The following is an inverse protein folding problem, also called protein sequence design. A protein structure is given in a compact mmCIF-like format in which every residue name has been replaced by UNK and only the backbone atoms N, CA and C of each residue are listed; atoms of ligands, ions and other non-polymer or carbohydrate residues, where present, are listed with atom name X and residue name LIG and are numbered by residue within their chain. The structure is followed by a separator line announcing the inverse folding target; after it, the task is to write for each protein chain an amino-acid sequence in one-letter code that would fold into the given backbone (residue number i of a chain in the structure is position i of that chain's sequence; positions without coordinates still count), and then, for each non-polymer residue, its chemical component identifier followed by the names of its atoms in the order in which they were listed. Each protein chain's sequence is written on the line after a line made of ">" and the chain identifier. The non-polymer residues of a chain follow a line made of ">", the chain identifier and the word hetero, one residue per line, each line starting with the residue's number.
data_IF_844815179759
#
_entry.id   IF_844815179759
#
_cell.length_a   1.000
_cell.length_b   1.000
_cell.length_c   1.000
_cell.angle_alpha   90.00
_cell.angle_beta   90.00
_cell.angle_gamma   90.00
#
_symmetry.space_group_name_H-M   'P 1'
#
loop_
_entity.id
_entity.type
_entity.pdbx_description
1 polymer ?
#
# COMPACT_ATOMS: atom_id res chain seq x y z
N UNK A 1 86.63 4.80 -42.29
CA UNK A 1 85.77 5.05 -43.13
C UNK A 1 84.16 4.40 -43.14
N UNK A 2 83.29 5.10 -42.97
CA UNK A 2 82.02 4.78 -41.89
C UNK A 2 81.20 3.29 -42.56
N UNK A 3 80.58 2.51 -41.57
CA UNK A 3 79.29 2.37 -41.48
C UNK A 3 78.53 2.14 -40.67
N UNK A 4 77.22 3.13 -40.55
CA UNK A 4 76.29 3.71 -39.66
C UNK A 4 75.19 4.27 -40.13
N UNK A 5 75.02 4.51 -40.76
CA UNK A 5 73.90 5.19 -41.74
C UNK A 5 71.87 4.29 -41.66
N UNK A 6 72.33 3.15 -42.28
CA UNK A 6 71.82 2.41 -42.75
C UNK A 6 70.71 1.71 -41.38
N UNK A 7 71.32 1.41 -40.05
CA UNK A 7 70.45 0.84 -39.36
C UNK A 7 69.25 1.75 -38.50
N UNK A 8 69.42 3.04 -38.41
CA UNK A 8 68.41 3.78 -37.70
C UNK A 8 67.22 4.40 -38.72
N UNK A 9 67.44 4.08 -39.83
CA UNK A 9 66.07 3.89 -41.07
C UNK A 9 65.74 3.48 -40.86
N UNK A 10 65.76 1.88 -40.32
CA UNK A 10 64.86 0.71 -40.72
C UNK A 10 64.17 0.68 -39.22
N UNK A 11 64.88 1.00 -38.12
CA UNK A 11 63.99 1.23 -36.72
C UNK A 11 63.12 2.38 -36.68
N UNK A 12 63.34 3.20 -37.34
CA UNK A 12 62.27 4.31 -37.49
C UNK A 12 60.96 3.68 -38.36
N UNK A 13 61.23 3.09 -38.95
CA UNK A 13 60.06 2.37 -40.62
C UNK A 13 59.36 1.54 -39.48
N UNK A 14 60.15 0.00 -38.74
CA UNK A 14 59.31 -0.26 -37.67
C UNK A 14 58.49 0.05 -36.92
N UNK A 15 59.05 1.40 -35.96
CA UNK A 15 58.11 2.06 -35.24
C UNK A 15 56.88 2.40 -35.82
N UNK A 16 56.95 3.42 -36.87
CA UNK A 16 55.75 3.78 -37.96
C UNK A 16 54.81 2.92 -38.04
N UNK A 17 55.02 1.53 -38.68
CA UNK A 17 54.56 0.40 -38.71
C UNK A 17 53.79 0.05 -37.44
N UNK A 18 54.45 -0.22 -36.51
CA UNK A 18 53.39 -0.47 -34.86
C UNK A 18 52.92 0.58 -34.56
N UNK A 19 53.08 1.98 -34.72
CA UNK A 19 52.49 2.71 -34.47
C UNK A 19 50.89 3.00 -35.62
N UNK A 20 51.14 2.44 -36.72
CA UNK A 20 49.99 2.55 -37.83
C UNK A 20 48.93 1.38 -37.45
N UNK A 21 49.31 -0.08 -36.97
CA UNK A 21 48.83 -1.24 -36.50
C UNK A 21 48.40 -0.89 -35.20
N UNK A 22 49.09 -0.29 -34.11
CA UNK A 22 48.17 0.33 -32.96
C UNK A 22 46.82 1.24 -33.25
N UNK A 23 47.34 2.04 -34.36
CA UNK A 23 45.90 2.87 -34.80
C UNK A 23 44.90 2.03 -34.71
N UNK A 24 45.13 1.65 -35.67
CA UNK A 24 43.98 0.58 -36.92
C UNK A 24 43.46 -0.22 -35.34
N UNK A 25 44.13 -0.62 -34.66
CA UNK A 25 43.48 -1.26 -33.90
C UNK A 25 42.68 -0.47 -32.73
N UNK A 26 43.37 0.61 -32.27
CA UNK A 26 42.30 1.47 -31.27
C UNK A 26 41.17 1.95 -32.34
N UNK A 27 41.39 2.03 -33.58
CA UNK A 27 39.87 2.63 -34.98
C UNK A 27 39.15 1.08 -34.73
N UNK A 28 39.54 0.28 -34.70
CA UNK A 28 38.38 -1.14 -34.70
C UNK A 28 37.66 -0.90 -33.31
N UNK A 29 38.57 -0.70 -32.22
CA UNK A 29 37.77 -1.13 -30.83
C UNK A 29 36.99 0.35 -30.62
N UNK A 30 37.36 1.39 -31.45
CA UNK A 30 36.23 2.44 -31.15
C UNK A 30 35.25 2.33 -31.74
N UNK A 31 35.30 1.39 -33.10
CA UNK A 31 33.71 1.40 -34.12
C UNK A 31 33.53 -0.32 -33.09
N UNK A 32 33.95 -0.89 -32.93
CA UNK A 32 33.57 -2.07 -31.85
C UNK A 32 32.79 -1.54 -30.47
N UNK A 33 33.55 -0.69 -29.59
CA UNK A 33 32.42 -0.16 -28.51
C UNK A 33 31.21 0.91 -29.00
N UNK A 34 31.51 1.66 -30.36
CA UNK A 34 30.13 2.14 -31.21
C UNK A 34 29.37 1.59 -31.35
N UNK A 35 29.53 0.37 -32.21
CA UNK A 35 28.45 -0.76 -32.08
C UNK A 35 27.81 -1.52 -31.21
N UNK A 36 28.33 -1.52 -30.34
CA UNK A 36 27.56 -1.64 -28.54
C UNK A 36 27.03 -0.79 -28.02
N UNK A 37 27.38 0.05 -28.35
CA UNK A 37 26.41 1.42 -27.43
C UNK A 37 25.18 1.96 -28.12
N UNK A 38 25.22 1.46 -30.13
CA UNK A 38 24.03 1.11 -30.62
C UNK A 38 23.05 0.53 -30.49
N UNK A 39 23.44 -0.71 -30.41
CA UNK A 39 22.52 -2.00 -29.93
C UNK A 39 22.10 -2.05 -28.64
N UNK A 40 23.01 -1.27 -27.62
CA UNK A 40 22.41 -1.30 -25.88
C UNK A 40 21.38 -0.10 -26.63
N UNK A 41 21.33 0.89 -26.96
CA UNK A 41 20.63 2.22 -26.94
C UNK A 41 19.32 1.30 -27.65
N UNK A 42 19.31 0.69 -29.16
CA UNK A 42 18.43 0.00 -29.58
C UNK A 42 17.53 -0.87 -28.78
N UNK A 43 18.45 -1.81 -28.07
CA UNK A 43 17.75 -2.44 -27.19
C UNK A 43 17.03 -1.80 -25.78
N UNK A 44 17.20 -0.97 -25.43
CA UNK A 44 16.59 0.33 -24.62
C UNK A 44 15.40 0.63 -25.19
N UNK A 45 15.61 1.13 -26.58
CA UNK A 45 13.96 1.51 -26.81
C UNK A 45 12.99 0.86 -27.32
N UNK A 46 13.49 -0.66 -27.79
CA UNK A 46 12.84 -1.79 -27.64
C UNK A 46 12.17 -1.91 -26.46
N UNK A 47 12.97 -2.07 -25.25
CA UNK A 47 12.18 -2.29 -24.22
C UNK A 47 11.08 -1.40 -23.41
N UNK A 48 11.37 0.27 -23.54
CA UNK A 48 10.59 1.16 -23.83
C UNK A 48 9.66 0.74 -24.37
N UNK A 49 9.45 1.06 -25.83
CA UNK A 49 8.43 0.41 -26.47
C UNK A 49 7.50 -0.61 -26.21
N UNK A 50 7.75 -1.44 -25.58
CA UNK A 50 6.97 -3.07 -25.15
C UNK A 50 6.76 -2.74 -23.72
N UNK A 51 7.00 -2.04 -22.58
CA UNK A 51 6.23 -1.41 -21.70
C UNK A 51 5.83 -0.48 -22.14
N UNK A 52 5.85 0.82 -23.42
CA UNK A 52 4.48 1.67 -23.60
C UNK A 52 3.46 0.74 -24.33
N UNK A 53 3.95 -0.13 -24.50
CA UNK A 53 2.37 -0.89 -25.40
C UNK A 53 1.68 -1.75 -23.92
N UNK A 54 2.37 -2.22 -23.38
CA UNK A 54 1.61 -2.98 -21.99
C UNK A 54 0.56 -1.88 -21.14
N UNK A 55 1.52 -0.89 -21.11
CA UNK A 55 1.11 -0.04 -20.20
C UNK A 55 -0.66 0.73 -21.19
N UNK A 56 -0.41 0.92 -22.49
CA UNK A 56 -1.77 0.98 -23.02
C UNK A 56 -3.01 -0.20 -23.44
N UNK A 57 -2.13 -1.42 -23.70
CA UNK A 57 -3.29 -2.14 -23.04
C UNK A 57 -3.45 -2.61 -21.83
N UNK A 58 -3.36 -2.08 -20.84
CA UNK A 58 -3.59 -2.18 -19.59
C UNK A 58 -4.76 -0.80 -19.31
N UNK A 59 -4.42 0.01 -19.71
CA UNK A 59 -5.44 1.27 -19.82
C UNK A 59 -6.79 0.68 -20.62
N UNK A 60 -6.58 0.29 -21.72
CA UNK A 60 -7.68 -0.14 -22.68
C UNK A 60 -8.63 -1.37 -22.07
N UNK A 61 -8.00 -2.05 -21.06
CA UNK A 61 -8.72 -3.37 -20.47
C UNK A 61 -8.95 -2.71 -19.52
N UNK A 62 -8.64 -1.66 -18.53
CA UNK A 62 -9.58 -1.37 -17.37
C UNK A 62 -10.78 -0.51 -17.71
N UNK A 63 -10.43 0.37 -19.03
CA UNK A 63 -11.04 1.20 -19.60
C UNK A 63 -12.39 0.47 -20.17
N UNK A 64 -12.65 -0.80 -20.37
CA UNK A 64 -13.74 -1.73 -20.96
C UNK A 64 -13.96 -2.63 -19.92
N UNK A 65 -13.53 -2.60 -18.81
CA UNK A 65 -14.27 -3.03 -17.84
C UNK A 65 -15.18 -2.10 -16.53
N UNK A 66 -13.98 -0.63 -17.43
CA UNK A 66 -15.09 0.50 -16.67
C UNK A 66 -16.70 0.63 -17.46
N UNK A 67 -16.44 0.55 -18.66
CA UNK A 67 -17.47 0.44 -19.52
C UNK A 67 -18.53 -0.75 -19.43
N UNK A 68 -18.13 -2.20 -18.89
CA UNK A 68 -18.76 -3.41 -19.02
C UNK A 68 -19.45 -3.04 -17.37
N UNK A 69 -18.70 -2.51 -16.43
CA UNK A 69 -19.83 -2.47 -15.36
C UNK A 69 -20.27 -1.00 -15.19
N UNK A 70 -20.39 -0.08 -16.11
CA UNK A 70 -21.16 0.94 -16.46
C UNK A 70 -22.40 0.83 -17.02
N UNK A 71 -22.10 -0.83 -17.93
CA UNK A 71 -23.66 -1.03 -18.89
C UNK A 71 -24.43 -2.31 -17.91
N UNK A 72 -23.79 -2.53 -16.94
CA UNK A 72 -24.81 -3.52 -16.10
C UNK A 72 -25.02 -2.89 -14.58
N UNK A 73 -24.39 -1.64 -14.43
CA UNK A 73 -25.89 -0.09 -13.78
C UNK A 73 -26.58 0.17 -14.60
N UNK A 74 -26.37 0.49 -15.87
CA UNK A 74 -27.36 0.68 -16.85
C UNK A 74 -28.76 0.05 -16.84
N UNK A 75 -28.38 -0.98 -16.98
CA UNK A 75 -29.16 -2.44 -17.08
C UNK A 75 -30.13 -2.57 -15.64
N UNK A 76 -29.35 -2.56 -15.14
CA UNK A 76 -30.22 -2.71 -13.39
C UNK A 76 -30.94 -1.29 -13.28
N UNK A 77 -30.75 -0.25 -13.71
CA UNK A 77 -31.35 1.05 -13.47
C UNK A 77 -32.49 1.32 -14.42
N UNK A 78 -32.08 0.31 -15.85
CA UNK A 78 -33.80 0.28 -16.56
C UNK A 78 -34.54 -1.11 -16.12
N UNK A 79 -33.98 -2.49 -15.69
CA UNK A 79 -35.00 -3.21 -14.85
C UNK A 79 -36.08 -2.22 -13.77
N UNK A 80 -35.34 -1.59 -12.86
CA UNK A 80 -36.05 -0.69 -12.07
C UNK A 80 -36.70 -0.25 -12.17
N UNK A 81 -36.35 0.71 -13.82
CA UNK A 81 -37.16 1.61 -14.41
C UNK A 81 -38.54 0.82 -14.73
N UNK A 82 -38.57 -0.01 -15.21
CA UNK A 82 -39.37 -0.94 -15.93
C UNK A 82 -40.81 -1.75 -15.02
N UNK A 83 -39.95 -1.93 -13.49
CA UNK A 83 -41.03 -2.06 -12.93
C UNK A 83 -42.20 -1.85 -12.10
N UNK A 84 -42.66 -0.58 -12.76
CA UNK A 84 -43.40 0.79 -12.24
C UNK A 84 -44.57 -0.04 -13.15
N UNK A 85 -44.75 -0.43 -14.17
CA UNK A 85 -46.06 -1.23 -14.81
C UNK A 85 -46.70 -2.24 -14.38
N UNK A 86 -45.90 -2.91 -13.63
CA UNK A 86 -46.41 -4.00 -13.46
C UNK A 86 -46.78 -3.93 -11.70
N UNK A 87 -46.62 -3.18 -10.81
CA UNK A 87 -47.08 -2.54 -9.67
C UNK A 87 -48.50 -1.79 -9.81
N UNK A 88 -48.70 -1.15 -11.29
CA UNK A 88 -49.93 -0.43 -11.27
C UNK A 88 -51.03 -0.99 -12.27
N UNK A 89 -50.27 -2.22 -12.76
CA UNK A 89 -51.59 -2.85 -13.36
C UNK A 89 -52.04 -3.90 -12.48
N UNK A 90 -51.57 -4.33 -11.05
CA UNK A 90 -52.63 -4.80 -10.42
C UNK A 90 -53.94 -4.06 -9.22
N UNK A 91 -53.98 -2.58 -9.34
CA UNK A 91 -54.68 -2.01 -8.40
C UNK A 91 -55.26 -1.25 -9.31
N UNK A 92 -56.45 -1.20 -10.57
CA UNK A 92 -57.63 -1.08 -11.10
C UNK A 92 -58.48 -1.55 -12.16
N UNK A 93 -58.69 -2.25 -11.88
CA UNK A 93 -60.54 -3.02 -12.72
C UNK A 93 -61.55 -2.79 -11.83
N UNK A 94 -62.11 -2.11 -11.51
CA UNK A 94 -63.57 -2.01 -11.76
C UNK A 94 -64.08 -0.52 -12.30
N UNK A 95 -64.70 -0.50 -12.91
CA UNK A 95 -65.58 0.46 -13.12
C UNK A 95 -65.25 1.49 -14.64
N UNK A 96 -66.46 0.63 -15.61
CA UNK A 96 -66.58 1.34 -16.95
C UNK A 96 -66.66 2.88 -16.88
N UNK A 97 -66.27 3.67 -17.99
CA UNK A 97 -66.39 4.94 -18.44
C UNK A 97 -66.06 5.33 -19.84
N UNK A 98 -66.60 5.39 -20.97
CA UNK A 98 -66.20 5.97 -22.23
C UNK A 98 -66.22 7.20 -22.38
N UNK A 99 -65.30 7.65 -23.18
CA UNK A 99 -65.40 9.01 -24.02
C UNK A 99 -64.21 8.94 -25.07
N UNK A 100 -64.63 9.25 -26.26
CA UNK A 100 -63.49 10.52 -27.54
C UNK A 100 -63.23 11.42 -26.54
N UNK A 101 -62.67 12.65 -27.30
CA UNK A 101 -62.58 13.32 -27.61
C UNK A 101 -60.88 13.71 -28.53
N UNK A 102 -60.45 13.84 -29.53
CA UNK A 102 -59.30 15.00 -30.62
C UNK A 102 -58.43 16.15 -29.88
N UNK A 103 -57.36 15.92 -30.09
CA UNK A 103 -57.04 16.52 -31.27
C UNK A 103 -56.41 17.89 -30.71
N UNK A 104 -55.19 18.94 -31.34
CA UNK A 104 -54.95 20.02 -31.37
C UNK A 104 -53.94 20.34 -30.01
N UNK A 105 -52.32 20.55 -30.18
CA UNK A 105 -51.58 21.41 -31.12
C UNK A 105 -50.75 22.39 -30.95
N UNK A 106 -49.45 22.77 -31.37
CA UNK A 106 -49.13 23.70 -31.26
C UNK A 106 -47.62 23.82 -30.38
N UNK A 107 -46.55 23.37 -29.99
CA UNK A 107 -45.51 24.01 -30.94
C UNK A 107 -44.99 25.08 -30.24
N UNK A 108 -43.43 25.61 -29.83
CA UNK A 108 -42.73 26.56 -29.54
C UNK A 108 -42.32 27.23 -28.52
N UNK A 109 -41.72 27.44 -27.93
CA UNK A 109 -40.49 28.50 -27.77
C UNK A 109 -41.41 30.04 -27.56
N UNK A 110 -40.29 30.48 -26.51
CA UNK A 110 -38.90 30.84 -25.89
C UNK A 110 -38.70 31.88 -24.70
N UNK A 111 -37.20 31.59 -24.31
CA UNK A 111 -36.73 32.84 -23.38
C UNK A 111 -37.48 33.39 -21.70
N UNK A 112 -36.78 33.36 -21.19
CA UNK A 112 -36.28 34.33 -20.85
C UNK A 112 -35.15 34.32 -19.65
N UNK A 113 -33.72 34.71 -19.68
CA UNK A 113 -33.39 35.25 -18.42
C UNK A 113 -32.95 37.05 -18.45
N UNK A 114 -32.84 36.82 -17.23
CA UNK A 114 -32.70 38.24 -16.46
C UNK A 114 -33.05 38.42 -15.46
N UNK A 115 -32.11 38.99 -14.50
CA UNK A 115 -30.79 39.59 -13.81
C UNK A 115 -30.62 40.20 -12.82
N UNK A 116 -29.93 40.63 -12.19
CA UNK A 116 -29.88 41.96 -10.95
C UNK A 116 -29.63 41.88 -9.53
N UNK A 117 -28.56 41.28 -9.13
CA UNK A 117 -27.86 42.20 -8.22
C UNK A 117 -27.72 43.17 -7.11
N UNK A 118 -27.22 42.41 -6.23
CA UNK A 118 -26.92 43.72 -5.08
C UNK A 118 -27.97 43.86 -3.81
N UNK A 119 -27.64 43.20 -2.85
CA UNK A 119 -27.00 44.36 -1.19
C UNK A 119 -26.49 43.94 -0.39
N UNK A 120 -25.29 44.16 0.46
CA UNK A 120 -24.68 43.91 1.44
C UNK A 120 -25.68 44.71 2.48
N UNK A 121 -25.16 44.27 4.30
CA UNK A 121 -24.52 44.59 4.67
C UNK A 121 -24.62 44.30 6.47
N UNK A 122 -23.66 44.12 6.56
CA UNK A 122 -23.23 44.09 8.12
C UNK A 122 -24.27 42.58 8.84
N UNK A 123 -23.50 42.04 10.22
CA UNK A 123 -22.54 42.14 11.21
C UNK A 123 -22.02 41.32 12.46
N UNK A 124 -20.44 42.14 12.62
CA UNK A 124 -19.43 41.42 13.35
C UNK A 124 -18.92 41.98 14.84
N UNK A 125 -18.95 41.69 15.58
CA UNK A 125 -17.61 41.88 16.19
C UNK A 125 -17.66 41.11 17.38
N UNK A 126 -16.09 40.72 17.04
CA UNK A 126 -14.75 40.35 18.39
C UNK A 126 -15.19 40.09 20.01
N UNK A 127 -14.54 39.16 20.79
CA UNK A 127 -14.24 38.96 21.81
C UNK A 127 -13.05 38.15 22.09
N UNK A 128 -11.60 38.87 21.99
CA UNK A 128 -10.10 38.18 22.42
C UNK A 128 -10.19 37.95 23.94
N UNK A 129 -9.83 36.51 24.19
CA UNK A 129 -8.17 36.44 24.99
C UNK A 129 -7.52 35.44 24.96
N UNK A 130 -6.08 35.03 25.10
CA UNK A 130 -5.43 34.79 26.13
C UNK A 130 -4.37 33.18 26.21
N UNK A 131 -3.65 33.42 26.07
CA UNK A 131 -2.29 32.35 25.82
C UNK A 131 -2.33 32.08 27.56
N UNK A 132 -1.60 30.75 27.82
CA UNK A 132 -0.57 30.44 28.85
C UNK A 132 -0.23 29.26 29.53
N UNK A 133 0.62 28.47 29.51
CA UNK A 133 1.23 27.59 30.29
C UNK A 133 1.13 26.79 31.43
N UNK A 134 1.52 25.67 31.31
CA UNK A 134 1.78 24.54 32.33
C UNK A 134 2.17 23.17 32.74
N UNK A 135 2.86 22.48 32.81
CA UNK A 135 3.57 21.55 33.71
C UNK A 135 2.77 20.05 33.07
N UNK A 136 4.03 19.29 33.06
CA UNK A 136 4.19 17.97 33.40
C UNK A 136 4.22 17.34 34.39
N UNK A 137 3.66 16.33 34.04
CA UNK A 137 4.30 14.73 34.73
C UNK A 137 3.46 13.59 34.48
N UNK A 138 4.07 12.57 34.25
CA UNK A 138 3.38 11.06 34.21
C UNK A 138 4.25 9.99 33.46
N UNK A 139 5.51 9.65 33.95
CA UNK A 139 6.28 8.70 33.43
C UNK A 139 5.41 7.72 33.86
N UNK A 140 5.48 6.35 32.76
CA UNK A 140 5.21 5.00 33.45
C UNK A 140 4.27 4.12 32.22
N UNK A 141 5.01 4.11 31.11
CA UNK A 141 5.22 3.13 29.50
C UNK A 141 5.15 1.60 30.19
N UNK A 142 4.76 0.49 31.24
CA UNK A 142 5.22 -0.59 31.39
C UNK A 142 4.20 -1.53 31.00
N UNK A 143 4.98 -2.91 30.21
CA UNK A 143 4.03 -3.95 30.00
C UNK A 143 2.77 -3.92 29.51
N UNK A 144 3.06 -3.73 27.61
CA UNK A 144 1.80 -4.75 27.73
C UNK A 144 1.98 -6.41 26.94
N UNK A 145 1.93 -7.40 28.24
CA UNK A 145 1.82 -8.55 27.98
C UNK A 145 0.72 -9.67 28.28
N UNK A 146 -0.51 -9.15 27.66
CA UNK A 146 -1.52 -10.31 28.24
C UNK A 146 -1.59 -11.18 27.93
N UNK A 147 -1.12 -12.43 28.86
CA UNK A 147 -0.60 -14.22 28.27
C UNK A 147 -1.62 -14.28 29.22
N UNK A 148 -3.05 -14.36 28.71
CA UNK A 148 -3.91 -15.39 29.52
C UNK A 148 -4.74 -16.79 28.20
N UNK A 149 -4.50 -17.14 28.30
CA UNK A 149 -5.03 -18.44 27.29
C UNK A 149 -5.92 -19.42 28.39
N UNK A 150 -6.90 -18.75 28.31
CA UNK A 150 -7.71 -19.98 29.04
C UNK A 150 -8.75 -20.42 28.57
N UNK A 151 -9.17 -22.27 28.44
CA UNK A 151 -10.11 -22.62 27.81
C UNK A 151 -11.53 -22.88 28.39
N UNK A 152 -12.42 -22.45 28.72
CA UNK A 152 -13.09 -22.65 29.46
C UNK A 152 -14.97 -22.75 28.39
N UNK A 153 -15.25 -23.67 27.86
CA UNK A 153 -16.79 -23.99 27.43
C UNK A 153 -17.30 -22.73 28.14
N UNK A 154 -18.38 -22.73 27.09
CA UNK A 154 -20.30 -21.99 27.54
C UNK A 154 -20.63 -22.25 26.36
N UNK A 155 -21.57 -23.71 26.84
CA UNK A 155 -22.55 -24.27 25.96
C UNK A 155 -23.88 -23.41 26.68
N UNK A 156 -25.06 -23.11 25.47
CA UNK A 156 -26.58 -22.83 25.70
C UNK A 156 -26.47 -21.63 26.37
N UNK A 157 -26.86 -20.51 25.67
CA UNK A 157 -28.38 -20.26 25.72
C UNK A 157 -29.17 -19.70 24.74
N UNK A 158 -29.80 -19.90 23.80
CA UNK A 158 -30.48 -18.90 22.96
C UNK A 158 -30.37 -18.63 21.91
N UNK A 159 -30.35 -18.55 21.06
CA UNK A 159 -30.52 -18.13 19.35
C UNK A 159 -31.97 -17.64 19.42
N UNK A 160 -31.93 -16.02 19.84
CA UNK A 160 -32.89 -14.89 18.69
C UNK A 160 -31.96 -14.26 18.38
N UNK A 161 -31.68 -14.52 16.71
CA UNK A 161 -31.31 -13.35 16.12
C UNK A 161 -32.37 -13.67 14.63
N UNK A 162 -33.25 -12.67 14.64
CA UNK A 162 -33.93 -12.29 13.61
C UNK A 162 -33.13 -12.56 11.77
N UNK A 163 -33.53 -13.56 11.39
CA UNK A 163 -33.50 -14.23 9.97
C UNK A 163 -32.83 -13.21 8.92
N UNK A 164 -31.94 -12.98 8.95
CA UNK A 164 -31.33 -12.89 7.19
C UNK A 164 -32.46 -12.74 6.71
N UNK A 165 -32.74 -11.50 6.01
CA UNK A 165 -33.59 -11.09 5.09
C UNK A 165 -32.92 -11.85 3.60
N UNK A 166 -33.43 -13.19 3.09
CA UNK A 166 -33.15 -13.76 1.56
C UNK A 166 -34.15 -13.46 0.89
N UNK A 167 -34.01 -12.43 -0.33
CA UNK A 167 -35.10 -12.20 -1.30
C UNK A 167 -36.33 -13.24 -1.73
N UNK A 168 -37.32 -13.26 -1.58
CA UNK A 168 -38.27 -14.13 -2.65
C UNK A 168 -37.84 -14.08 -4.33
N UNK A 169 -38.16 -15.46 -4.75
CA UNK A 169 -38.30 -15.37 -5.98
C UNK A 169 -39.56 -15.33 -6.50
N UNK A 170 -39.49 -15.37 -7.98
CA UNK A 170 -40.60 -14.54 -9.11
C UNK A 170 -41.29 -15.86 -9.17
N UNK A 171 -43.09 -15.31 -8.44
CA UNK A 171 -44.50 -15.76 -8.64
C UNK A 171 -44.65 -16.81 -10.11
N UNK A 172 -44.73 -18.17 -10.50
CA UNK A 172 -45.06 -18.49 -11.44
C UNK A 172 -46.48 -18.96 -11.00
N UNK A 173 -47.48 -18.11 -11.35
CA UNK A 173 -48.85 -18.54 -11.31
C UNK A 173 -49.46 -18.96 -12.46
N UNK A 174 -49.15 -20.61 -12.71
CA UNK A 174 -50.49 -21.44 -13.25
C UNK A 174 -50.76 -22.93 -13.02
N UNK A 175 -51.16 -23.19 -11.72
CA UNK A 175 -52.30 -24.36 -11.99
C UNK A 175 -53.16 -24.11 -10.81
N UNK A 176 -54.47 -23.83 -11.61
CA UNK A 176 -55.56 -24.28 -10.85
C UNK A 176 -55.50 -25.55 -10.26
N UNK A 177 -55.45 -25.75 -8.59
CA UNK A 177 -55.95 -27.15 -8.53
C UNK A 177 -57.05 -26.52 -7.16
N UNK A 178 -58.31 -26.90 -7.45
CA UNK A 178 -60.12 -26.96 -6.67
C UNK A 178 -59.47 -27.77 -5.52
N UNK A 179 -60.26 -27.30 -4.47
CA UNK A 179 -60.81 -28.00 -3.55
C UNK A 179 -61.10 -29.46 -3.27
N UNK A 180 -60.22 -30.26 -2.80
CA UNK A 180 -60.83 -31.31 -2.21
C UNK A 180 -60.16 -31.86 -0.95
N UNK A 181 -61.17 -32.04 -0.34
CA UNK A 181 -61.02 -31.84 1.14
C UNK A 181 -60.41 -33.44 1.67
N UNK A 182 -59.95 -33.65 2.44
CA UNK A 182 -59.57 -34.82 3.47
C UNK A 182 -58.78 -36.35 2.78
N UNK A 183 -57.66 -35.67 2.46
CA UNK A 183 -56.69 -36.51 2.10
C UNK A 183 -55.33 -36.63 3.09
N UNK A 184 -54.92 -37.56 4.03
CA UNK A 184 -54.12 -37.69 4.84
C UNK A 184 -52.80 -37.59 4.32
N UNK A 185 -52.10 -36.45 4.62
CA UNK A 185 -50.33 -36.45 4.08
C UNK A 185 -49.67 -37.20 4.78
N UNK A 186 -49.01 -38.57 4.33
CA UNK A 186 -48.44 -39.18 4.34
C UNK A 186 -47.30 -37.93 4.13
N UNK A 187 -46.13 -37.55 4.95
CA UNK A 187 -44.78 -37.33 4.46
C UNK A 187 -44.59 -35.32 3.99
N UNK A 188 -45.17 -34.78 4.25
CA UNK A 188 -44.47 -33.64 4.41
C UNK A 188 -43.50 -33.71 4.76
N UNK A 189 -42.26 -33.62 4.53
CA UNK A 189 -40.75 -34.00 4.99
C UNK A 189 -40.29 -32.11 5.70
N UNK A 190 -40.78 -31.94 6.57
CA UNK A 190 -40.51 -30.96 7.74
C UNK A 190 -38.67 -31.29 7.21
N UNK A 191 -37.97 -29.97 7.03
CA UNK A 191 -36.51 -30.59 7.36
C UNK A 191 -36.21 -29.78 9.19
N UNK A 192 -35.56 -30.68 9.60
CA UNK A 192 -35.38 -30.31 11.04
C UNK A 192 -34.66 -29.02 11.17
N UNK A 193 -34.78 -28.17 12.42
CA UNK A 193 -34.33 -27.19 12.61
C UNK A 193 -32.84 -26.61 11.90
N UNK A 194 -32.97 -25.89 11.54
CA UNK A 194 -31.54 -24.93 11.36
C UNK A 194 -31.02 -25.76 9.99
N UNK A 195 -32.27 -26.73 8.94
CA UNK A 195 -32.10 -27.06 7.46
C UNK A 195 -33.18 -26.75 6.79
N UNK A 196 -32.55 -25.96 6.00
CA UNK A 196 -33.70 -25.25 4.67
C UNK A 196 -33.21 -26.27 3.51
N UNK A 197 -34.51 -26.66 2.35
CA UNK A 197 -34.80 -27.03 1.37
C UNK A 197 -34.16 -26.12 0.29
N UNK A 198 -32.86 -26.47 -0.50
CA UNK A 198 -32.49 -26.11 -1.27
C UNK A 198 -32.94 -26.67 -2.66
N UNK A 199 -33.30 -25.72 -3.79
CA UNK A 199 -33.21 -26.28 -4.84
C UNK A 199 -32.40 -26.59 -5.89
N UNK A 200 -31.85 -28.29 -6.60
CA UNK A 200 -31.20 -28.24 -7.27
C UNK A 200 -30.21 -27.25 -8.01
N UNK A 201 -30.89 -26.31 -8.66
CA UNK A 201 -30.04 -25.91 -8.99
C UNK A 201 -29.31 -24.27 -8.18
N UNK A 202 -30.06 -24.14 -6.88
CA UNK A 202 -29.44 -23.66 -5.55
C UNK A 202 -28.18 -24.00 -5.00
N UNK A 203 -28.36 -25.71 -5.35
CA UNK A 203 -27.26 -26.20 -4.82
C UNK A 203 -26.28 -26.50 -5.40
N UNK A 204 -26.09 -26.38 -6.82
CA UNK A 204 -25.51 -26.59 -8.14
C UNK A 204 -24.46 -25.13 -8.53
N UNK A 205 -25.11 -24.00 -7.88
CA UNK A 205 -24.59 -22.19 -8.12
C UNK A 205 -23.80 -22.52 -6.45
N UNK A 206 -24.55 -23.00 -5.22
CA UNK A 206 -23.21 -22.82 -4.02
C UNK A 206 -22.11 -23.83 -4.18
N UNK A 207 -22.16 -25.21 -4.80
CA UNK A 207 -21.46 -26.05 -5.17
C UNK A 207 -20.22 -25.47 -6.02
N UNK A 208 -20.45 -25.25 -7.11
CA UNK A 208 -19.87 -24.16 -7.76
C UNK A 208 -18.90 -22.79 -7.36
N UNK A 209 -19.53 -22.43 -6.36
CA UNK A 209 -18.62 -20.92 -5.77
C UNK A 209 -17.47 -21.58 -4.58
N UNK A 210 -18.24 -22.58 -4.24
CA UNK A 210 -17.22 -23.47 -3.13
C UNK A 210 -15.99 -24.00 -3.90
N UNK A 211 -16.48 -24.26 -4.77
CA UNK A 211 -15.35 -25.21 -5.89
C UNK A 211 -14.61 -23.79 -6.04
N UNK A 212 -15.05 -22.87 -6.53
CA UNK A 212 -13.82 -21.45 -6.97
C UNK A 212 -13.31 -20.74 -5.48
N UNK A 213 -14.01 -20.78 -4.69
CA UNK A 213 -13.36 -20.11 -3.63
C UNK A 213 -12.36 -21.39 -2.90
N UNK A 214 -12.40 -22.75 -3.30
CA UNK A 214 -11.76 -24.03 -2.99
C UNK A 214 -10.23 -23.76 -4.31
N UNK A 215 -10.64 -22.89 -5.06
CA UNK A 215 -9.39 -23.18 -5.83
C UNK A 215 -8.80 -21.48 -5.74
N UNK A 216 -9.51 -20.32 -5.33
CA UNK A 216 -8.49 -19.04 -4.94
C UNK A 216 -8.29 -19.21 -4.11
N UNK A 217 -8.44 -19.85 -2.34
CA UNK A 217 -7.66 -20.86 -1.45
C UNK A 217 -6.86 -21.46 -1.91
N UNK A 218 -6.60 -21.93 -2.98
CA UNK A 218 -5.18 -23.02 -2.97
C UNK A 218 -4.04 -22.15 -3.84
N UNK A 219 -4.66 -21.18 -5.00
CA UNK A 219 -4.08 -20.71 -5.75
C UNK A 219 -3.21 -19.19 -4.36
N UNK A 220 -3.47 -18.86 -2.99
CA UNK A 220 -3.46 -18.36 -1.95
C UNK A 220 -2.13 -18.93 -1.32
N UNK A 221 -2.92 -20.42 -1.43
CA UNK A 221 -1.50 -20.77 -0.45
C UNK A 221 -0.38 -21.02 -1.06
N UNK A 222 -0.46 -21.72 -2.78
CA UNK A 222 1.25 -21.25 -3.39
C UNK A 222 1.92 -20.13 -3.28
N UNK A 223 0.74 -19.06 -3.55
CA UNK A 223 1.56 -17.80 -3.34
C UNK A 223 2.19 -17.72 -2.20
N UNK A 224 1.30 -17.85 -1.14
CA UNK A 224 2.62 -17.62 0.04
C UNK A 224 3.00 -18.85 0.51
N UNK A 225 3.39 -20.09 -0.08
CA UNK A 225 4.66 -21.02 -0.20
C UNK A 225 5.49 -20.71 -1.30
N UNK A 226 5.43 -19.68 -1.99
CA UNK A 226 6.28 -19.47 -2.88
C UNK A 226 7.25 -18.23 -2.05
N UNK A 227 6.51 -17.03 -1.55
CA UNK A 227 7.09 -16.01 -0.66
C UNK A 227 7.60 -16.12 0.32
N UNK A 228 6.83 -17.30 1.12
CA UNK A 228 8.09 -17.64 2.30
C UNK A 228 9.40 -18.15 1.92
N UNK A 229 9.04 -19.31 0.57
CA UNK A 229 10.75 -19.82 -0.01
C UNK A 229 11.77 -18.59 -0.17
N UNK A 230 10.96 -17.73 -1.01
CA UNK A 230 11.93 -16.61 -1.75
C UNK A 230 12.53 -15.76 -0.28
N UNK A 231 11.49 -15.22 0.99
CA UNK A 231 12.11 -14.76 1.92
C UNK A 231 13.20 -15.95 2.68
N UNK A 232 13.12 -16.84 2.73
CA UNK A 232 13.69 -17.64 3.12
C UNK A 232 15.28 -17.92 2.21
N UNK A 233 14.83 -17.95 1.24
CA UNK A 233 16.47 -17.33 0.15
C UNK A 233 16.82 -16.02 0.40
N UNK A 234 16.36 -15.07 0.57
CA UNK A 234 16.78 -13.71 0.40
C UNK A 234 17.34 -13.23 2.30
N UNK A 235 16.78 -14.20 3.49
CA UNK A 235 17.15 -13.76 4.78
C UNK A 235 18.80 -15.36 4.50
N UNK A 236 18.63 -16.15 3.67
CA UNK A 236 19.92 -16.82 3.66
C UNK A 236 20.84 -16.43 3.16
N UNK A 237 20.60 -15.48 1.73
CA UNK A 237 21.79 -14.88 1.04
C UNK A 237 22.47 -13.48 1.72
N UNK A 238 21.45 -12.61 2.51
CA UNK A 238 21.95 -11.32 3.14
C UNK A 238 22.68 -11.50 4.72
N UNK A 239 22.24 -13.18 4.92
CA UNK A 239 22.86 -13.42 5.98
C UNK A 239 24.30 -13.92 6.41
N UNK A 240 24.39 -14.76 4.89
CA UNK A 240 26.09 -14.90 3.74
C UNK A 240 26.40 -14.34 3.77
N UNK A 241 26.20 -12.73 3.22
CA UNK A 241 26.58 -11.37 2.68
C UNK A 241 27.50 -10.86 4.26
N UNK A 242 26.30 -11.13 4.70
CA UNK A 242 26.89 -10.00 6.36
C UNK A 242 28.07 -11.01 6.81
N UNK A 243 27.81 -11.67 7.36
CA UNK A 243 29.02 -13.00 7.57
C UNK A 243 30.46 -12.49 7.04
N UNK A 244 30.36 -12.68 5.50
CA UNK A 244 30.77 -12.15 4.37
C UNK A 244 32.14 -11.39 5.56
N UNK A 245 31.35 -10.26 5.12
CA UNK A 245 31.84 -8.58 5.34
C UNK A 245 31.99 -8.75 7.25
N UNK A 246 31.61 -9.90 7.85
CA UNK A 246 32.20 -9.88 9.44
C UNK A 246 33.34 -10.28 9.49
N UNK A 247 33.37 -11.19 8.66
CA UNK A 247 34.79 -12.07 8.75
C UNK A 247 36.39 -10.89 8.09
N UNK A 248 36.00 -10.18 7.30
CA UNK A 248 36.59 -9.12 6.41
C UNK A 248 37.24 -8.31 7.84
N UNK A 249 35.33 -7.71 8.35
CA UNK A 249 35.69 -7.02 9.14
C UNK A 249 36.93 -7.07 9.98
N UNK A 250 36.70 -8.24 10.73
CA UNK A 250 37.54 -9.42 11.74
C UNK A 250 39.01 -9.14 11.21
N UNK A 251 39.29 -9.54 9.97
CA UNK A 251 40.80 -9.65 9.45
C UNK A 251 41.35 -8.42 9.41
N UNK A 252 40.73 -7.59 8.73
CA UNK A 252 41.03 -6.16 8.85
C UNK A 252 41.51 -5.19 10.41
N UNK A 253 40.86 -5.88 11.54
CA UNK A 253 41.23 -5.63 12.84
C UNK A 253 42.17 -6.14 13.37
N UNK A 254 42.55 -7.15 12.70
CA UNK A 254 43.10 -8.17 13.32
C UNK A 254 45.15 -7.57 12.42
N UNK A 255 45.20 -7.44 11.38
CA UNK A 255 46.06 -6.57 10.86
C UNK A 255 46.23 -5.18 11.06
N UNK A 256 45.38 -4.40 11.06
CA UNK A 256 45.61 -2.94 12.27
C UNK A 256 46.28 -3.50 13.43
N UNK A 257 46.00 -4.06 14.41
CA UNK A 257 46.16 -4.86 15.83
C UNK A 257 47.68 -5.04 15.42
N UNK A 258 47.89 -6.19 14.60
CA UNK A 258 49.34 -6.82 14.26
C UNK A 258 50.00 -5.11 13.60
N UNK A 259 49.84 -4.68 13.22
CA UNK A 259 50.40 -3.14 12.78
C UNK A 259 51.09 -2.38 14.07
N UNK A 260 49.79 -1.64 14.82
CA UNK A 260 49.81 -1.22 16.06
C UNK A 260 50.79 -1.80 16.61
N UNK A 261 51.09 -3.04 16.80
CA UNK A 261 52.33 -3.55 17.60
C UNK A 261 53.53 -3.40 17.30
N UNK A 262 53.78 -4.06 15.65
CA UNK A 262 54.82 -3.35 14.68
C UNK A 262 55.66 -1.98 15.15
N UNK A 263 54.47 -1.49 15.10
CA UNK A 263 54.85 0.48 14.91
C UNK A 263 55.55 0.58 16.40
N UNK A 264 54.20 0.18 17.30
CA UNK A 264 54.93 0.11 19.11
C UNK A 264 56.83 -0.32 19.05
N UNK A 265 56.79 -1.68 18.55
CA UNK A 265 57.87 -2.34 18.63
C UNK A 265 59.22 -1.30 17.86
N UNK A 266 58.83 -0.96 16.69
CA UNK A 266 59.79 -0.24 15.64
C UNK A 266 60.28 1.23 16.72
N UNK A 267 59.25 1.80 17.08
CA UNK A 267 59.73 2.79 17.96
C UNK A 267 60.32 2.74 19.11
N UNK A 268 60.45 1.47 19.60
CA UNK A 268 61.06 1.31 21.18
C UNK A 268 62.33 1.07 20.54
N UNK A 269 62.55 0.21 19.54
CA UNK A 269 63.60 -0.09 18.79
C UNK A 269 64.52 0.94 18.79
N UNK A 270 63.88 2.42 18.16
CA UNK A 270 64.61 3.46 17.74
C UNK A 270 64.95 4.17 18.79
N UNK A 271 64.07 4.12 19.76
CA UNK A 271 64.71 4.93 21.29
C UNK A 271 65.70 4.31 21.68
N UNK A 272 65.50 2.65 21.51
CA UNK A 272 66.61 2.41 21.87
C UNK A 272 68.36 2.28 21.53
N UNK A 273 67.93 2.47 20.81
CA UNK A 273 69.33 3.26 19.33
C UNK A 273 69.75 4.26 19.65
N UNK A 274 68.81 5.40 19.71
CA UNK A 274 68.92 6.82 20.04
C UNK A 274 69.17 7.17 21.84
N UNK A 275 69.15 6.01 22.26
CA UNK A 275 69.81 6.16 24.04
C UNK A 275 71.55 5.70 23.63
N UNK A 276 71.50 4.77 22.91
CA UNK A 276 73.12 4.28 22.61
C UNK A 276 74.05 4.82 21.63
N UNK A 277 73.12 5.69 20.98
CA UNK A 277 73.61 7.50 20.38
C UNK A 277 74.12 8.40 21.48
N UNK A 278 73.61 8.39 22.09
CA UNK A 278 73.79 9.47 23.09
C UNK A 278 74.45 9.03 24.09
N UNK A 279 75.00 7.70 24.67
CA UNK A 279 75.67 7.38 25.57
C UNK A 279 77.01 6.91 24.83
N UNK A 280 77.06 7.19 23.62
CA UNK A 280 78.64 6.69 22.77
C UNK A 280 78.51 8.18 22.38
N UNK A 281 78.16 9.38 22.35
CA UNK A 281 78.62 10.96 22.43
C UNK A 281 78.96 10.84 23.05
N UNK A 282 78.39 10.92 24.82
CA UNK A 282 78.51 10.95 25.72
C UNK A 282 80.03 10.37 26.62
N UNK A 283 80.30 9.02 25.72
CA UNK A 283 81.75 9.04 25.98
C UNK A 283 82.83 9.32 24.84
N UNK A 284 82.45 9.43 24.14
CA UNK A 284 83.64 10.21 22.59
C UNK A 284 83.54 11.72 23.43
N UNK A 285 83.07 12.47 23.77
CA UNK A 285 83.08 13.81 24.40
C UNK A 285 84.08 13.85 25.94
N UNK A 286 83.87 12.56 26.63
CA UNK A 286 84.69 12.71 27.89
C UNK A 286 86.15 12.21 27.35
N UNK A 287 86.34 11.43 26.44
CA UNK A 287 87.38 11.20 26.04
C UNK A 287 88.44 12.29 25.09
N UNK A 288 87.55 13.09 24.47
CA UNK A 288 87.85 14.15 24.04
C UNK A 288 88.33 15.26 24.98
N UNK A 289 87.57 15.61 25.72
CA UNK A 289 88.06 16.27 27.10
C UNK A 289 89.29 15.94 27.70
N UNK A 290 89.31 14.32 27.69
CA UNK A 290 90.45 13.99 28.34
C UNK A 290 91.66 14.27 27.60
N UNK A 291 91.88 14.05 26.48
CA UNK A 291 92.87 14.41 25.32
C UNK A 291 93.63 15.81 25.17
N UNK A 292 92.09 16.54 25.71
CA UNK A 292 92.48 18.07 24.91
C UNK A 292 93.34 18.54 26.68
N UNK A 293 92.91 17.49 27.37
CA UNK A 293 93.85 18.03 28.87
C UNK A 293 95.02 17.66 29.05
N UNK A 294 95.98 16.77 27.95
CA UNK A 294 96.54 15.77 28.38
C UNK A 294 97.59 15.90 26.73
N UNK A 295 97.99 16.68 26.59
CA UNK A 295 99.47 16.66 25.89
C UNK A 295 100.29 17.67 25.39
N UNK A 296 101.44 17.60 26.23
CA UNK A 296 102.49 18.82 25.71
C UNK A 296 103.64 17.77 25.77
N UNK A 297 104.35 18.40 24.26
CA UNK A 297 105.74 17.91 24.14
C UNK A 297 105.75 16.68 23.49
N UNK A 298 105.60 16.70 21.86
CA UNK A 298 107.15 17.20 21.46
C UNK A 298 107.20 17.05 19.58
N UNK A 299 108.25 18.08 19.29
CA UNK A 299 108.94 18.60 18.21
C UNK A 299 108.39 18.24 17.18
N UNK A 300 108.56 19.54 16.25
CA UNK A 300 108.38 19.95 14.92
C UNK A 300 109.63 19.16 14.18
N UNK A 301 109.70 19.29 12.59
CA UNK A 301 108.94 19.88 11.42
C UNK A 301 109.10 18.83 10.08
N UNK A 302 108.50 18.36 9.16
CA UNK A 302 109.29 18.03 7.77
C UNK A 302 107.65 18.41 7.07
N UNK A 303 108.58 19.00 6.06
CA UNK A 303 108.20 19.54 4.67
C UNK A 303 108.10 18.42 3.44
N UNK A 304 107.43 19.07 2.56
CA UNK A 304 106.81 18.35 0.81
C UNK A 304 105.92 16.60 1.18
N UNK A 305 105.64 16.84 -0.15
CA UNK A 305 104.59 17.45 -1.23
C UNK A 305 103.90 17.03 -2.09
N UNK A 306 102.62 17.83 -2.17
CA UNK A 306 101.68 17.37 -3.74
C UNK A 306 100.92 16.22 -3.24
N UNK A 307 99.76 15.86 -3.54
CA UNK A 307 99.04 15.21 -3.85
C UNK A 307 97.98 15.62 -5.39
N UNK A 308 98.21 16.02 -6.39
CA UNK A 308 97.35 16.37 -7.92
C UNK A 308 96.46 15.70 -8.26
N UNK A 309 96.88 13.76 -7.81
CA UNK A 309 95.77 13.15 -8.72
C UNK A 309 94.95 12.12 -7.41
N UNK A 310 94.92 12.10 -6.43
CA UNK A 310 93.79 11.58 -5.69
C UNK A 310 92.66 12.52 -5.62
N UNK A 311 92.74 13.65 -5.71
CA UNK A 311 91.47 14.71 -5.71
C UNK A 311 90.01 14.68 -6.38
N UNK A 312 91.08 14.22 -7.75
CA UNK A 312 90.34 14.44 -8.57
C UNK A 312 88.81 12.75 -8.58
N UNK A 313 89.88 11.50 -8.33
CA UNK A 313 89.44 10.21 -7.71
C UNK A 313 88.19 10.66 -7.06
N UNK A 314 88.85 11.13 -5.32
CA UNK A 314 87.93 11.28 -4.79
C UNK A 314 86.46 12.22 -4.54
N UNK A 315 86.73 13.26 -5.72
CA UNK A 315 85.41 14.23 -6.55
C UNK A 315 84.80 12.96 -7.38
N UNK A 316 85.36 12.04 -8.29
CA UNK A 316 84.64 11.29 -8.95
C UNK A 316 83.64 10.53 -8.10
N UNK A 317 84.24 9.78 -7.00
CA UNK A 317 83.31 9.04 -6.24
C UNK A 317 82.26 9.53 -5.41
N UNK A 318 82.32 10.86 -5.00
CA UNK A 318 81.16 11.90 -4.56
C UNK A 318 80.49 11.89 -5.57
N UNK A 319 80.77 12.45 -6.99
CA UNK A 319 79.47 12.55 -7.78
C UNK A 319 78.92 10.99 -8.33
N UNK A 320 79.52 10.55 -8.28
CA UNK A 320 79.07 8.76 -8.43
C UNK A 320 77.94 8.23 -7.41
N UNK A 321 78.00 9.08 -6.24
CA UNK A 321 77.53 8.35 -4.91
C UNK A 321 75.91 9.39 -5.05
N UNK A 322 76.42 10.72 -5.30
CA UNK A 322 75.13 12.09 -5.92
C UNK A 322 74.43 11.25 -6.95
N UNK A 323 75.05 10.80 -8.31
CA UNK A 323 74.01 10.38 -8.52
C UNK A 323 73.21 9.33 -8.49
N UNK A 324 73.87 8.24 -7.82
CA UNK A 324 73.30 7.02 -7.44
C UNK A 324 71.68 7.83 -6.44
N UNK A 325 72.49 8.53 -5.51
CA UNK A 325 71.42 9.45 -4.49
C UNK A 325 70.03 10.17 -5.30
N UNK A 326 70.26 10.78 -5.94
CA UNK A 326 69.61 11.36 -7.15
C UNK A 326 68.30 10.23 -7.91
N UNK A 327 69.21 9.45 -8.87
CA UNK A 327 68.42 8.41 -9.31
C UNK A 327 67.71 7.35 -8.50
N UNK A 328 67.69 7.20 -6.75
CA UNK A 328 66.89 6.54 -5.77
C UNK A 328 66.06 7.75 -5.64
N UNK A 329 66.43 8.78 -5.42
CA UNK A 329 65.59 9.94 -5.29
C UNK A 329 64.26 9.95 -6.38
N UNK A 330 64.95 10.22 -7.26
CA UNK A 330 63.29 10.09 -9.02
C UNK A 330 63.37 8.89 -8.85
N UNK A 331 63.26 7.57 -8.37
CA UNK A 331 62.78 6.48 -8.55
C UNK A 331 61.73 6.52 -7.29
N UNK A 332 61.94 6.86 -5.86
CA UNK A 332 61.07 6.49 -4.92
C UNK A 332 59.50 7.72 -5.37
N UNK A 333 60.07 9.07 -6.04
CA UNK A 333 59.12 9.75 -6.61
C UNK A 333 58.29 9.27 -7.37
N UNK A 334 58.92 8.47 -8.49
CA UNK A 334 57.82 8.05 -9.47
C UNK A 334 57.33 6.92 -8.75
N UNK A 335 57.49 6.06 -7.47
CA UNK A 335 56.71 4.87 -7.36
C UNK A 335 55.38 5.94 -6.16
N UNK A 336 55.72 6.97 -5.99
CA UNK A 336 55.11 7.97 -4.77
C UNK A 336 53.34 8.36 -5.94
N UNK A 337 54.49 8.57 -6.87
CA UNK A 337 53.71 9.58 -8.16
C UNK A 337 52.07 8.42 -8.65
N UNK A 338 52.86 6.80 -8.56
CA UNK A 338 52.03 5.92 -9.27
C UNK A 338 51.24 5.55 -8.19
N UNK A 339 51.32 5.15 -6.45
CA UNK A 339 50.65 5.08 -5.31
C UNK A 339 49.29 6.74 -5.46
N UNK A 340 49.76 7.72 -5.64
CA UNK A 340 48.92 9.13 -5.50
C UNK A 340 48.55 8.59 -6.94
N UNK A 341 48.50 8.27 -7.94
CA UNK A 341 47.80 8.10 -8.95
C UNK A 341 46.28 6.78 -8.67
N UNK A 342 46.93 5.60 -8.30
CA UNK A 342 45.93 5.01 -7.89
C UNK A 342 45.26 4.59 -6.44
N UNK A 343 45.53 6.05 -5.51
CA UNK A 343 45.12 6.60 -4.23
C UNK A 343 43.76 7.53 -5.23
N UNK A 344 44.16 8.30 -5.80
CA UNK A 344 43.17 8.90 -6.45
C UNK A 344 42.36 8.59 -7.33
N UNK A 345 42.08 7.49 -7.76
CA UNK A 345 40.73 6.19 -8.31
C UNK A 345 40.59 6.19 -7.59
N UNK A 346 41.42 5.43 -6.45
CA UNK A 346 40.06 4.58 -5.41
C UNK A 346 39.02 5.97 -4.62
N UNK A 347 40.00 6.86 -4.64
CA UNK A 347 39.27 7.65 -4.01
C UNK A 347 37.75 8.49 -4.63
N UNK A 348 38.05 8.79 -6.06
CA UNK A 348 36.97 8.84 -7.11
C UNK A 348 36.04 7.59 -7.30
N UNK A 349 36.42 6.80 -7.24
CA UNK A 349 35.21 5.22 -6.95
C UNK A 349 34.79 4.90 -6.04
N UNK A 350 35.30 5.50 -4.64
CA UNK A 350 34.42 5.43 -3.04
C UNK A 350 33.84 6.99 -3.39
N UNK A 351 34.04 7.78 -3.80
CA UNK A 351 33.24 8.88 -3.91
C UNK A 351 31.80 9.07 -4.86
N UNK A 352 32.24 8.29 -6.47
CA UNK A 352 31.00 7.97 -7.10
C UNK A 352 30.05 6.90 -6.58
N UNK A 353 30.86 5.76 -5.34
CA UNK A 353 29.62 5.17 -4.50
C UNK A 353 28.99 5.97 -3.88
N UNK A 354 29.03 6.28 -3.61
CA UNK A 354 28.81 7.55 -1.98
C UNK A 354 27.56 8.27 -2.89
N UNK A 355 27.76 8.66 -3.31
CA UNK A 355 27.09 9.56 -4.65
C UNK A 355 26.00 9.06 -4.95
N UNK A 356 26.24 7.45 -5.24
CA UNK A 356 25.35 6.78 -5.93
C UNK A 356 24.29 6.22 -4.45
N UNK A 357 24.81 6.07 -3.80
CA UNK A 357 24.15 5.32 -2.72
C UNK A 357 22.86 6.29 -2.38
N UNK A 358 24.08 8.07 -2.20
CA UNK A 358 22.93 8.78 -1.65
C UNK A 358 21.66 9.33 -2.37
N UNK A 359 22.27 9.11 -3.93
CA UNK A 359 20.98 9.38 -4.91
C UNK A 359 19.70 7.94 -4.70
N UNK A 360 20.37 6.78 -4.27
CA UNK A 360 19.17 5.63 -4.21
C UNK A 360 18.37 6.22 -3.17
N UNK A 361 19.14 6.68 -2.29
CA UNK A 361 18.14 6.85 -0.45
C UNK A 361 17.62 8.71 -0.52
N UNK A 362 17.91 9.22 -2.01
CA UNK A 362 16.94 9.86 -1.92
C UNK A 362 15.53 9.74 -2.81
N UNK A 363 15.67 8.96 -3.48
CA UNK A 363 14.83 8.10 -4.58
C UNK A 363 13.95 7.25 -3.48
N UNK A 364 14.11 6.50 -2.76
CA UNK A 364 13.63 6.01 -1.98
C UNK A 364 12.87 6.68 -0.70
N UNK A 365 13.38 8.19 -0.30
CA UNK A 365 12.44 9.12 0.43
C UNK A 365 11.21 10.02 -0.58
N UNK A 366 11.50 9.76 -1.83
CA UNK A 366 10.70 10.32 -2.71
C UNK A 366 9.77 9.96 -2.66
N UNK A 367 9.98 8.25 -2.77
CA UNK A 367 8.85 7.14 -2.65
C UNK A 367 7.76 6.69 -1.55
N UNK A 368 8.82 6.93 -0.47
CA UNK A 368 7.96 6.87 1.11
C UNK A 368 6.94 8.23 1.09
N UNK A 369 7.31 9.53 0.32
CA UNK A 369 6.62 10.45 0.49
C UNK A 369 5.38 10.46 -0.16
N UNK A 370 5.53 9.74 -1.63
CA UNK A 370 4.10 9.42 -2.30
C UNK A 370 3.60 8.38 -2.01
N UNK A 371 4.10 7.51 -1.38
CA UNK A 371 3.26 6.35 -0.79
C UNK A 371 2.20 7.11 0.69
N UNK A 372 2.96 7.68 1.03
CA UNK A 372 2.25 8.76 2.68
C UNK A 372 1.13 9.40 2.31
N UNK A 373 1.43 10.05 0.66
CA UNK A 373 0.45 10.75 0.06
C UNK A 373 -1.09 9.95 -0.38
N UNK A 374 -0.80 8.29 -0.81
CA UNK A 374 -1.69 7.90 -1.05
C UNK A 374 -2.24 6.97 -0.13
N UNK A 375 -1.52 6.85 1.32
CA UNK A 375 -1.99 6.55 2.21
C UNK A 375 -3.08 7.50 2.99
N UNK A 376 -2.84 8.63 2.53
CA UNK A 376 -3.55 9.80 3.22
C UNK A 376 -4.88 9.78 2.61
N UNK A 377 -4.84 9.51 1.03
CA UNK A 377 -5.96 9.87 0.24
C UNK A 377 -6.91 8.55 0.36
N UNK A 378 -6.31 7.36 0.52
CA UNK A 378 -6.60 6.14 0.76
C UNK A 378 -7.57 6.50 2.12
N UNK A 379 -6.99 6.96 3.12
CA UNK A 379 -7.81 6.95 4.58
C UNK A 379 -8.58 8.26 4.53
N UNK A 380 -8.67 9.41 3.76
CA UNK A 380 -9.53 10.20 2.96
C UNK A 380 -10.87 9.70 2.33
N UNK A 381 -10.64 8.38 1.62
CA UNK A 381 -12.02 8.06 1.04
C UNK A 381 -12.42 6.76 1.55
N UNK A 382 -11.81 6.29 2.57
CA UNK A 382 -12.37 5.59 3.74
C UNK A 382 -13.16 6.17 4.19
N UNK A 383 -12.82 7.43 5.25
CA UNK A 383 -13.93 7.92 5.77
C UNK A 383 -14.76 8.32 5.46
N UNK A 384 -14.83 8.78 3.65
CA UNK A 384 -15.83 9.02 2.90
C UNK A 384 -16.91 8.05 2.75
N UNK A 385 -16.76 6.72 2.18
CA UNK A 385 -17.54 5.78 2.54
C UNK A 385 -17.89 5.06 3.42
N UNK A 386 -17.54 5.15 4.79
CA UNK A 386 -18.05 5.16 6.17
C UNK A 386 -19.06 6.11 6.28
N UNK A 387 -18.89 7.45 5.86
CA UNK A 387 -19.97 8.04 5.70
C UNK A 387 -21.19 7.43 4.83
N UNK A 388 -20.53 7.38 3.95
CA UNK A 388 -22.46 7.27 3.02
C UNK A 388 -22.75 5.61 3.23
N UNK A 389 -22.00 5.05 4.05
CA UNK A 389 -22.07 3.62 4.47
C UNK A 389 -23.29 4.06 5.51
N UNK A 390 -22.76 4.71 6.48
CA UNK A 390 -23.56 5.03 7.77
C UNK A 390 -25.37 6.09 7.26
N UNK A 391 -24.68 6.78 6.22
CA UNK A 391 -26.41 7.22 5.62
C UNK A 391 -27.22 6.30 5.08
N UNK A 392 -26.57 5.67 4.52
CA UNK A 392 -27.65 4.66 3.66
C UNK A 392 -27.75 3.61 4.11
N UNK A 393 -27.56 3.42 5.73
CA UNK A 393 -27.82 2.64 6.70
C UNK A 393 -29.08 3.21 7.37
N UNK A 394 -29.12 4.27 7.48
CA UNK A 394 -29.98 5.40 8.02
C UNK A 394 -31.27 5.15 7.45
N UNK A 395 -31.18 5.92 6.42
CA UNK A 395 -32.26 5.56 5.05
C UNK A 395 -32.55 4.38 5.06
N UNK A 396 -32.39 2.94 5.10
CA UNK A 396 -32.96 2.40 4.92
C UNK A 396 -33.80 1.90 6.38
N UNK A 397 -33.13 2.60 7.57
CA UNK A 397 -34.40 2.32 8.79
C UNK A 397 -35.39 3.27 8.69
N UNK A 398 -35.42 4.15 8.15
CA UNK A 398 -36.49 4.97 7.13
C UNK A 398 -37.41 4.50 6.62
N UNK A 399 -37.35 3.91 5.56
CA UNK A 399 -38.06 3.46 4.73
C UNK A 399 -38.66 2.05 5.50
N UNK A 400 -37.60 1.16 6.01
CA UNK A 400 -38.28 0.25 6.91
C UNK A 400 -39.36 0.76 7.86
N UNK A 401 -39.21 2.16 8.84
CA UNK A 401 -40.39 2.55 9.60
C UNK A 401 -41.51 2.76 8.49
N UNK A 402 -41.46 3.68 7.78
CA UNK A 402 -42.39 3.83 6.80
C UNK A 402 -43.36 2.73 5.84
N UNK A 403 -42.40 1.65 5.86
CA UNK A 403 -43.42 0.19 5.82
C UNK A 403 -44.18 -0.28 7.02
N UNK A 404 -43.42 -0.26 8.30
CA UNK A 404 -44.26 -0.27 9.42
C UNK A 404 -45.26 -0.18 9.38
N UNK A 405 -45.53 1.51 9.29
CA UNK A 405 -46.28 2.43 9.53
C UNK A 405 -47.49 1.97 8.31
N UNK A 406 -46.92 1.91 6.85
CA UNK A 406 -48.13 1.63 5.98
C UNK A 406 -49.11 0.52 6.79
N UNK A 407 -47.98 -1.26 6.84
CA UNK A 407 -48.70 -1.92 7.63
C UNK A 407 -49.85 -1.88 8.02
N UNK A 408 -49.42 -0.77 9.36
CA UNK A 408 -50.40 -0.78 10.35
C UNK A 408 -51.47 0.19 10.09
N UNK A 409 -51.37 0.61 9.02
CA UNK A 409 -52.80 1.40 8.54
C UNK A 409 -53.74 0.35 7.54
N UNK A 410 -52.99 -0.35 7.03
CA UNK A 410 -53.70 -1.33 6.35
C UNK A 410 -54.75 -2.29 7.12
N UNK A 411 -53.45 -2.77 8.28
CA UNK A 411 -53.97 -3.60 8.87
C UNK A 411 -55.83 -3.16 10.04
N UNK A 412 -55.26 -1.56 10.28
CA UNK A 412 -56.64 -0.91 10.75
C UNK A 412 -57.95 -0.71 9.61
N UNK A 413 -57.49 -0.51 8.46
CA UNK A 413 -58.45 -0.44 7.55
C UNK A 413 -58.87 -1.68 7.52
N UNK A 414 -58.21 -2.63 7.41
CA UNK A 414 -58.81 -4.37 7.13
C UNK A 414 -59.72 -4.61 8.13
N UNK A 415 -59.38 -3.84 9.71
CA UNK A 415 -60.08 -4.72 10.63
C UNK A 415 -61.71 -3.63 10.73
N UNK A 416 -61.49 -2.15 10.67
CA UNK A 416 -62.67 -1.30 10.01
C UNK A 416 -63.45 -2.26 8.85
N UNK A 417 -63.22 -2.90 7.93
CA UNK A 417 -63.92 -3.11 6.88
C UNK A 417 -64.55 -4.90 7.75
N UNK A 418 -63.62 -5.32 8.15
CA UNK A 418 -64.22 -7.07 8.99
C UNK A 418 -65.45 -6.44 9.58
N UNK A 419 -65.39 -5.35 10.61
CA UNK A 419 -66.26 -4.96 11.63
C UNK A 419 -67.44 -4.43 11.05
N UNK A 420 -67.58 -3.63 9.64
CA UNK A 420 -68.14 -3.08 8.44
C UNK A 420 -69.33 -4.00 8.12
N UNK A 421 -68.45 -5.19 7.83
CA UNK A 421 -69.52 -6.90 7.04
C UNK A 421 -69.93 -7.46 8.44
N UNK A 422 -69.59 -7.41 9.45
CA UNK A 422 -70.16 -8.22 10.74
C UNK A 422 -71.10 -7.21 11.29
N UNK A 423 -71.08 -5.70 10.99
CA UNK A 423 -72.25 -5.48 11.62
C UNK A 423 -73.29 -5.34 10.42
N UNK A 424 -73.28 -4.98 9.31
CA UNK A 424 -74.02 -5.29 8.06
C UNK A 424 -74.61 -6.59 8.31
N UNK A 425 -73.69 -7.40 8.42
CA UNK A 425 -74.28 -9.44 8.48
C UNK A 425 -75.49 -9.23 10.06
N UNK A 426 -75.02 -8.66 10.40
CA UNK A 426 -75.95 -9.01 12.22
C UNK A 426 -77.08 -8.02 11.78
N UNK A 427 -76.69 -6.57 11.13
CA UNK A 427 -78.38 -5.69 10.81
C UNK A 427 -79.18 -6.58 10.38
N UNK A 428 -78.31 -7.12 9.14
CA UNK A 428 -79.55 -7.94 8.27
C UNK A 428 -80.25 -9.10 8.85
N UNK A 429 -79.67 -9.91 9.58
CA UNK A 429 -80.50 -10.96 10.65
C UNK A 429 -81.49 -9.75 11.27
N UNK A 430 -81.03 -8.93 12.09
CA UNK A 430 -81.11 -8.44 13.21
C UNK A 430 -83.33 -8.04 12.17
N UNK A 431 -82.96 -7.09 11.30
CA UNK A 431 -84.02 -6.87 10.21
C UNK A 431 -85.12 -7.86 9.91
N UNK A 432 -84.61 -8.98 9.54
CA UNK A 432 -85.39 -9.95 9.34
C UNK A 432 -86.13 -10.97 10.50
N UNK A 433 -85.30 -10.84 11.63
CA UNK A 433 -85.93 -11.22 12.61
C UNK A 433 -86.73 -10.35 13.50
N UNK A 434 -86.99 -9.30 13.20
CA UNK A 434 -88.25 -8.27 13.49
C UNK A 434 -89.07 -8.30 12.29
N UNK A 435 -89.05 -8.78 10.73
CA UNK A 435 -89.70 -8.74 9.89
C UNK A 435 -90.48 -10.29 10.42
N UNK A 436 -89.98 -11.45 10.69
CA UNK A 436 -90.58 -12.80 11.14
C UNK A 436 -91.22 -12.12 12.49
N UNK A 437 -91.40 -11.43 13.64
CA UNK A 437 -91.68 -10.66 14.87
C UNK A 437 -93.36 -10.67 14.73
N UNK A 438 -94.12 -11.16 15.41
CA UNK A 438 -95.25 -11.37 15.23
C UNK A 438 -95.94 -10.17 16.23
N UNK A 439 -95.17 -9.68 17.22
CA UNK A 439 -95.66 -8.21 18.27
C UNK A 439 -94.95 -7.57 18.13
N UNK A 440 -95.68 -6.45 18.54
CA UNK A 440 -94.53 -4.92 18.51
C UNK A 440 -93.39 -5.02 19.72
N UNK A 441 -93.79 -6.04 21.08
CA UNK A 441 -93.00 -6.07 22.08
C UNK A 441 -91.88 -6.77 21.24
N UNK A 442 -91.94 -7.74 20.92
CA UNK A 442 -91.03 -9.13 20.39
C UNK A 442 -89.93 -8.25 19.47
N UNK A 443 -90.32 -7.25 18.41
CA UNK A 443 -89.74 -6.23 17.64
C UNK A 443 -88.71 -5.34 18.80
N UNK A 444 -89.28 -4.94 19.49
CA UNK A 444 -88.49 -3.79 20.72
C UNK A 444 -87.31 -4.76 21.12
N UNK A 445 -87.42 -6.02 21.69
CA UNK A 445 -86.59 -6.75 22.04
C UNK A 445 -85.53 -7.01 21.63
N UNK A 446 -86.08 -7.39 20.32
CA UNK A 446 -84.55 -7.28 19.13
C UNK A 446 -83.50 -6.03 18.99
N UNK A 447 -84.50 -5.32 19.01
CA UNK A 447 -83.80 -4.29 18.63
C UNK A 447 -83.04 -3.66 19.72
N UNK A 448 -83.24 -4.66 20.59
CA UNK A 448 -82.36 -3.84 22.53
C UNK A 448 -83.20 -3.03 22.78
N UNK A 449 -84.57 -2.36 22.60
CA UNK A 449 -85.54 -1.24 23.44
C UNK A 449 -86.14 -2.13 23.98
N UNK A 450 -86.04 -2.22 25.55
CA UNK A 450 -86.44 -2.59 26.74
C UNK A 450 -88.69 -2.45 26.73
N UNK A 451 -89.17 -3.55 27.22
CA UNK A 451 -90.75 -3.04 27.32
C UNK A 451 -91.11 -1.86 27.58
N UNK A 452 -92.16 -1.12 27.11
CA UNK A 452 -92.57 0.08 27.78
C UNK A 452 -93.08 -0.48 28.98
N UNK A 453 -93.08 0.60 29.73
CA UNK A 453 -93.44 0.65 31.20
C UNK A 453 -94.86 0.73 31.22
N UNK A 454 -95.79 -0.37 31.85
CA UNK A 454 -97.19 -0.30 31.64
C UNK A 454 -97.76 0.93 32.44
N UNK A 455 -98.56 1.18 31.65
CA UNK A 455 -99.86 2.72 32.58
C UNK A 455 -100.18 2.20 33.97
N UNK A 456 -100.10 3.34 34.57
CA UNK A 456 -100.67 2.60 36.29
C UNK A 456 -102.31 2.90 36.43
N UNK A 457 -102.54 1.11 36.71
CA UNK A 457 -103.91 1.34 36.66
C UNK A 457 -105.29 2.34 37.72
N UNK A 458 -106.48 2.31 37.29
CA UNK A 458 -107.33 3.34 37.23
C UNK A 458 -107.99 3.27 39.26
N UNK A 459 -107.30 4.07 39.61
CA UNK A 459 -108.27 4.21 41.20
C UNK A 459 -109.29 4.92 41.11
N UNK A 460 -110.27 4.22 41.06
CA UNK A 460 -111.38 5.21 41.38
C UNK A 460 -111.52 6.27 42.94
N UNK A 461 -112.50 6.96 42.30
CA UNK A 461 -112.97 8.08 42.98
C UNK A 461 -113.27 7.23 44.49
N UNK A 462 -113.07 7.78 46.21
CA UNK A 462 -113.95 8.50 46.91
C UNK A 462 -113.59 9.55 47.55
N UNK A 463 -114.29 10.24 47.64
CA UNK A 463 -114.35 11.76 48.36
C UNK A 463 -113.32 11.82 49.77
#
# INVERSE_FOLDING_TARGET
>A
MEPAADSVSSTDHDSEVRLQEQLAECRAQAEHWQGVATICELSKQEELAELQKQCDQEIQSLQEALQETASQYEARIACLQSEPADWRRGSGQTGSGRRHRSNVGGSRRESLEAGAEGRALTDSPNSLSADQDGEEAGLGAEGYFSQHCDTASMSSFSLDTPSLARRPPPQEDTASLVSTGTLVPEAIYLPPAGHRLVTHSDWDALNTQVSELRGKLRRLEQEKEELEAELDTQTNHTHKQVTLLQCQVHTSETLLQDLQKSVSQSQNAVQSRLAELSLSQRRVCGELSRLKGEEVEDEEPTATPFPGTQQGAHSEERLRIEIVNLKEQLDTRTEESVQFSSLKTETERVRAQRDQSRAELAAGRTELDALRVALSHLQSTNKALGQEKAALQQQCLESRGQVISLHTQLDTSQAVQMDFVQLSQTLQVKLELIRQAVTLDQAREILGEGPLPADPPPTTGST
#
